data_IF_791971869679
#
_entry.id   IF_791971869679
#
_cell.length_a   1.000
_cell.length_b   1.000
_cell.length_c   1.000
_cell.angle_alpha   90.00
_cell.angle_beta   90.00
_cell.angle_gamma   90.00
#
_symmetry.space_group_name_H-M   'P 1'
#
loop_
_entity.id
_entity.type
_entity.pdbx_description
1 polymer ?
#
# COMPACT_ATOMS: atom_id res chain seq x y z
N UNK A 1 23.00 -0.26 -4.11
CA UNK A 1 22.21 -0.88 -4.12
C UNK A 1 21.42 0.46 -3.18
N UNK A 2 19.90 0.77 -3.67
CA UNK A 2 19.51 2.12 -3.52
C UNK A 2 18.71 1.87 -2.58
N UNK A 3 18.10 1.17 -2.28
CA UNK A 3 17.47 1.63 -1.15
C UNK A 3 16.09 1.89 -1.03
N UNK A 4 15.42 2.06 -2.69
CA UNK A 4 14.26 2.58 -2.38
C UNK A 4 13.37 1.54 -2.93
N UNK A 5 11.90 1.63 -2.31
CA UNK A 5 11.51 0.56 -2.63
C UNK A 5 10.26 0.92 -3.64
N UNK A 6 10.37 0.26 -4.88
CA UNK A 6 9.28 0.69 -5.40
C UNK A 6 7.79 0.14 -5.96
N UNK A 7 6.52 -0.07 -6.39
CA UNK A 7 5.80 -0.80 -6.40
C UNK A 7 5.39 -0.81 -7.82
N UNK A 8 4.83 -2.02 -8.03
CA UNK A 8 4.78 -2.33 -9.38
C UNK A 8 2.82 -2.63 -9.46
N UNK A 9 2.42 -3.03 -8.69
CA UNK A 9 0.90 -3.69 -8.87
C UNK A 9 0.34 -3.36 -7.12
N UNK A 10 -0.82 -2.97 -6.86
CA UNK A 10 -1.66 -2.40 -5.73
C UNK A 10 -3.08 -3.85 -6.09
N UNK A 11 -3.43 -4.38 -5.46
CA UNK A 11 -4.41 -5.57 -5.04
C UNK A 11 -4.82 -5.62 -3.57
N UNK A 12 -6.21 -6.28 -3.59
CA UNK A 12 -6.47 -6.01 -2.04
C UNK A 12 -7.66 -7.55 -1.62
N UNK A 13 -7.36 -7.43 -0.65
CA UNK A 13 -8.87 -8.64 -0.09
C UNK A 13 -9.69 -8.52 1.05
N UNK A 14 -10.29 -9.02 1.41
CA UNK A 14 -11.13 -8.79 2.30
C UNK A 14 -10.17 -8.46 3.57
N UNK A 15 -9.67 -8.56 3.69
CA UNK A 15 -8.35 -8.34 4.59
C UNK A 15 -7.13 -8.24 4.60
N UNK A 16 -6.15 -7.81 3.68
CA UNK A 16 -5.35 -7.47 3.36
C UNK A 16 -4.74 -6.49 2.34
N UNK A 17 -3.88 -5.75 2.46
CA UNK A 17 -3.90 -4.69 1.45
C UNK A 17 -2.40 -5.40 1.10
N UNK A 18 -2.00 -5.94 -0.11
CA UNK A 18 -0.89 -6.38 -1.14
C UNK A 18 -0.48 -5.18 -1.86
N UNK A 19 0.52 -5.10 -1.86
CA UNK A 19 1.84 -3.95 -2.90
C UNK A 19 3.01 -5.29 -3.70
N UNK A 20 2.71 -5.61 -4.95
CA UNK A 20 3.46 -6.20 -5.64
C UNK A 20 4.79 -5.45 -5.67
N UNK A 21 6.13 -5.64 -5.26
CA UNK A 21 7.13 -4.62 -5.51
C UNK A 21 7.80 -5.04 -7.04
N UNK A 22 8.39 -3.99 -7.29
CA UNK A 22 9.30 -4.09 -8.73
C UNK A 22 10.28 -5.26 -9.00
N UNK A 23 10.84 -5.41 -7.34
CA UNK A 23 11.88 -6.71 -7.55
C UNK A 23 11.19 -7.80 -7.49
N UNK A 24 9.96 -8.21 -7.64
CA UNK A 24 9.39 -9.72 -7.39
C UNK A 24 8.28 -9.46 -5.94
N UNK A 25 9.08 -9.04 -4.81
CA UNK A 25 8.23 -8.94 -3.41
C UNK A 25 7.01 -8.73 -3.55
N UNK A 26 6.40 -9.39 -2.31
CA UNK A 26 4.88 -8.80 -2.32
C UNK A 26 5.13 -7.98 -0.59
N UNK A 27 4.26 -7.40 -0.48
CA UNK A 27 4.31 -6.97 1.12
C UNK A 27 2.69 -6.83 1.29
N UNK A 28 2.33 -7.40 2.13
CA UNK A 28 0.63 -7.60 2.22
C UNK A 28 0.79 -7.07 4.15
N UNK A 29 -0.18 -6.07 3.86
CA UNK A 29 -0.47 -5.85 5.83
C UNK A 29 -1.62 -5.76 5.93
N UNK A 30 -2.42 -5.48 6.91
CA UNK A 30 -3.84 -5.88 7.66
C UNK A 30 -4.74 -4.68 6.63
N UNK A 31 -5.87 -4.83 6.23
CA UNK A 31 -7.02 -3.28 5.58
C UNK A 31 -6.57 -2.55 6.96
N UNK A 32 -7.16 -3.32 8.17
CA UNK A 32 -7.40 -2.77 9.46
C UNK A 32 -6.51 -1.43 9.93
N UNK A 33 -5.13 -1.55 9.15
CA UNK A 33 -4.70 -0.84 10.02
C UNK A 33 -4.97 0.87 8.89
N UNK A 34 -5.76 1.04 7.95
CA UNK A 34 -5.59 1.92 7.14
C UNK A 34 -7.28 2.26 7.02
N UNK A 35 -7.98 3.03 7.97
CA UNK A 35 -8.97 2.60 8.33
C UNK A 35 -9.72 3.53 7.15
N UNK A 36 -9.14 4.89 6.49
CA UNK A 36 -9.92 5.35 5.10
C UNK A 36 -9.65 4.30 3.98
N UNK A 37 -9.26 3.01 3.96
CA UNK A 37 -8.82 2.07 2.78
C UNK A 37 -10.47 1.12 3.09
N UNK A 38 -10.41 0.99 4.30
CA UNK A 38 -10.95 -0.01 4.87
C UNK A 38 -12.15 0.39 4.73
N UNK A 39 -12.57 2.08 4.76
CA UNK A 39 -14.11 1.69 4.75
C UNK A 39 -14.27 2.52 3.23
N UNK A 40 -13.34 2.52 1.89
CA UNK A 40 -13.71 2.56 1.04
C UNK A 40 -14.66 1.76 -0.08
N UNK A 41 -15.42 2.01 -1.26
CA UNK A 41 -15.49 0.96 -1.76
C UNK A 41 -14.29 0.59 -2.81
N UNK A 42 -15.01 -0.69 -3.04
CA UNK A 42 -13.76 -1.68 -4.30
C UNK A 42 -13.37 -0.74 -5.41
N UNK A 43 -14.82 0.17 -5.67
CA UNK A 43 -14.14 0.73 -6.95
C UNK A 43 -13.44 2.26 -6.63
N UNK A 44 -13.50 2.20 -5.44
CA UNK A 44 -12.45 3.47 -5.13
C UNK A 44 -11.23 2.94 -4.78
N UNK A 45 -10.77 1.88 -4.06
CA UNK A 45 -9.73 0.75 -4.06
C UNK A 45 -9.26 0.75 -5.44
N UNK A 46 -9.48 0.83 -6.42
CA UNK A 46 -9.12 0.24 -7.21
C UNK A 46 -8.83 1.20 -8.06
N UNK A 47 -8.86 2.17 -7.73
CA UNK A 47 -8.51 3.67 -8.27
C UNK A 47 -7.16 4.74 -7.69
N UNK A 48 -6.17 3.71 -8.04
CA UNK A 48 -4.97 3.73 -7.46
C UNK A 48 -4.33 4.10 -8.17
N UNK A 49 -3.33 4.93 -8.17
CA UNK A 49 -1.83 5.15 -8.60
C UNK A 49 -0.56 5.33 -7.87
N UNK A 50 0.34 5.25 -8.57
CA UNK A 50 1.62 5.29 -7.92
C UNK A 50 2.52 6.86 -7.69
N UNK A 51 3.11 7.40 -6.97
CA UNK A 51 3.20 8.60 -6.77
C UNK A 51 4.36 8.62 -6.53
N UNK A 52 5.27 9.98 -6.79
CA UNK A 52 6.73 9.75 -6.23
C UNK A 52 7.74 9.04 -6.40
N UNK A 53 7.77 8.61 -7.79
CA UNK A 53 8.69 7.86 -8.83
C UNK A 53 8.37 6.28 -8.44
N UNK A 54 6.91 5.85 -8.14
CA UNK A 54 6.72 4.86 -7.43
C UNK A 54 7.06 3.99 -6.17
N UNK A 55 7.30 5.12 -5.06
CA UNK A 55 7.72 5.11 -3.94
C UNK A 55 6.29 4.99 -2.76
N UNK A 56 5.28 5.88 -3.27
CA UNK A 56 3.89 5.89 -2.74
C UNK A 56 3.03 5.69 -3.62
N UNK A 57 1.94 5.07 -2.86
CA UNK A 57 0.85 5.31 -3.42
C UNK A 57 -0.76 5.83 -3.01
N UNK A 58 -1.21 6.73 -4.45
CA UNK A 58 -2.01 7.48 -3.76
C UNK A 58 -4.04 7.25 -4.56
N UNK A 59 -5.02 7.50 -3.67
CA UNK A 59 -6.12 7.07 -3.73
C UNK A 59 -6.68 8.12 -4.06
N UNK A 60 -6.93 9.02 -4.61
CA UNK A 60 -7.48 10.31 -4.94
C UNK A 60 -9.14 10.20 -4.21
N UNK A 61 -9.74 9.46 -4.68
CA UNK A 61 -10.94 9.35 -4.41
C UNK A 61 -11.03 9.27 -2.90
N UNK A 62 -10.31 9.77 -2.52
CA UNK A 62 -10.62 9.37 -0.69
C UNK A 62 -9.60 10.12 0.02
N UNK A 63 -8.74 10.96 -0.97
CA UNK A 63 -7.83 11.77 -0.42
C UNK A 63 -6.53 11.07 0.43
N UNK A 64 -6.24 9.96 0.02
CA UNK A 64 -5.67 9.17 1.19
C UNK A 64 -4.01 9.19 0.22
N UNK A 65 -2.96 8.69 0.89
CA UNK A 65 -1.86 8.38 0.21
C UNK A 65 -0.88 8.01 1.44
N UNK A 66 -0.01 6.38 0.76
CA UNK A 66 0.79 6.00 1.83
C UNK A 66 1.44 5.63 0.82
N UNK A 67 3.21 5.44 2.12
CA UNK A 67 4.40 5.54 1.91
C UNK A 67 4.42 3.91 1.90
N UNK A 68 5.00 3.41 0.42
CA UNK A 68 5.49 2.10 0.77
C UNK A 68 5.88 1.40 1.76
N UNK A 69 7.03 2.03 2.03
CA UNK A 69 8.48 2.20 2.73
C UNK A 69 7.52 1.81 4.06
N UNK A 70 6.55 2.75 4.56
CA UNK A 70 6.32 2.85 5.99
C UNK A 70 4.79 1.59 6.09
N UNK A 71 5.26 0.43 5.18
CA UNK A 71 4.20 -0.26 5.42
C UNK A 71 5.17 -1.74 6.27
N UNK A 72 6.40 -1.45 5.60
CA UNK A 72 7.72 -2.10 6.10
C UNK A 72 7.88 -1.95 8.12
N UNK A 73 7.78 -0.92 8.15
CA UNK A 73 8.20 -0.05 9.61
C UNK A 73 6.42 -0.23 10.09
N UNK A 74 5.72 -0.29 9.77
CA UNK A 74 4.73 -0.61 10.58
C UNK A 74 4.57 -2.02 10.95
N UNK A 75 4.36 -2.63 10.28
CA UNK A 75 4.83 -4.14 10.24
C UNK A 75 5.66 -4.66 11.52
N UNK A 76 7.05 -3.46 11.28
CA UNK A 76 7.99 -4.25 11.92
C UNK A 76 8.20 -3.81 13.69
N UNK A 77 7.33 -2.33 13.47
CA UNK A 77 6.66 -2.46 14.97
C UNK A 77 5.79 -2.88 16.07
N UNK A 78 4.95 -3.52 15.17
CA UNK A 78 3.99 -4.45 15.21
C UNK A 78 4.69 -5.36 16.03
N UNK A 79 5.43 -6.29 15.57
CA UNK A 79 6.08 -7.73 16.00
C UNK A 79 6.88 -7.20 17.03
N UNK A 80 7.48 -5.82 17.85
CA UNK A 80 8.14 -5.60 18.53
C UNK A 80 7.07 -5.62 19.79
#
# INVERSE_FOLDING_TARGET
MNGLIKGKEVYFDDEYLHVKLEDGRIISTPMEWYKPLKEASISQLKEYKFICMNTGIEWEAIDYHLNIESMLEISFEDVA
#
